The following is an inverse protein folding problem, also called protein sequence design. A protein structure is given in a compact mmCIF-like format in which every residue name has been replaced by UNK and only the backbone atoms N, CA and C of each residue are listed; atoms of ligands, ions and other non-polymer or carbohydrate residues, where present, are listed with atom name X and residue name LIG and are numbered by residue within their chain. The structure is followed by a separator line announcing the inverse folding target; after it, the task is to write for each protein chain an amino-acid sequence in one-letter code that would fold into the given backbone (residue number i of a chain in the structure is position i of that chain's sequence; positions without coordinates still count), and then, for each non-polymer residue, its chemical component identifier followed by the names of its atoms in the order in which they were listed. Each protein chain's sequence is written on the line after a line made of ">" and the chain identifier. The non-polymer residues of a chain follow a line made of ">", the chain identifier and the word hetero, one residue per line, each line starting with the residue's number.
data_IF_343483914065
#
_entry.id   IF_343483914065
#
_cell.length_a   1.000
_cell.length_b   1.000
_cell.length_c   1.000
_cell.angle_alpha   90.00
_cell.angle_beta   90.00
_cell.angle_gamma   90.00
#
_symmetry.space_group_name_H-M   'P 1'
#
loop_
_entity.id
_entity.type
_entity.pdbx_description
1 polymer ?
#
# COMPACT_ATOMS: atom_id res chain seq x y z
N UNK A 1 1.57 -32.40 4.51
CA UNK A 1 1.05 -31.46 3.29
C UNK A 1 0.50 -30.42 3.97
N UNK A 2 0.55 -29.13 3.18
CA UNK A 2 0.20 -28.14 3.75
C UNK A 2 -0.64 -27.56 2.48
N UNK A 3 -2.22 -27.48 2.92
CA UNK A 3 -2.99 -26.97 1.75
C UNK A 3 -3.54 -25.47 2.11
N UNK A 4 -3.57 -24.62 0.86
CA UNK A 4 -3.93 -23.40 1.16
C UNK A 4 -5.34 -23.49 2.06
N UNK A 5 -6.02 -22.82 2.97
CA UNK A 5 -7.29 -22.48 3.51
C UNK A 5 -8.05 -21.39 2.44
N UNK A 6 -7.74 -20.30 2.29
CA UNK A 6 -7.75 -19.63 1.31
C UNK A 6 -7.34 -18.44 0.76
N UNK A 7 -7.16 -17.94 -0.45
CA UNK A 7 -6.69 -16.39 -0.82
C UNK A 7 -7.38 -15.12 -0.51
N UNK A 8 -6.29 -14.35 -0.37
CA UNK A 8 -7.30 -12.89 -0.53
C UNK A 8 -6.35 -11.74 -1.46
N UNK A 9 -6.81 -11.29 -2.25
CA UNK A 9 -6.63 -9.83 -2.70
C UNK A 9 -6.87 -8.90 -2.19
N UNK A 10 -5.38 -8.12 -2.16
CA UNK A 10 -5.38 -6.65 -1.65
C UNK A 10 -5.56 -6.01 -2.93
N UNK A 11 -6.25 -4.73 -3.55
CA UNK A 11 -5.72 -3.61 -4.39
C UNK A 11 -5.10 -2.62 -3.51
N UNK A 12 -3.78 -2.24 -4.60
CA UNK A 12 -2.74 -1.11 -3.75
C UNK A 12 -3.09 -0.29 -4.96
N UNK A 13 -3.15 1.03 -4.78
CA UNK A 13 -2.71 2.04 -5.31
C UNK A 13 -2.52 3.11 -5.00
N UNK A 14 -1.63 3.65 -6.11
CA UNK A 14 -0.41 4.88 -5.81
C UNK A 14 -0.63 6.13 -6.17
N UNK A 15 -0.28 7.37 -5.35
CA UNK A 15 -0.87 8.52 -5.68
C UNK A 15 0.59 9.19 -5.26
N UNK A 16 1.17 9.69 -6.56
CA UNK A 16 2.77 10.12 -6.15
C UNK A 16 2.94 12.06 -6.91
N UNK A 17 3.26 12.55 -5.65
CA UNK A 17 3.34 14.06 -6.16
C UNK A 17 5.26 14.40 -5.73
N UNK A 18 5.61 15.44 -6.10
CA UNK A 18 6.89 15.74 -6.18
C UNK A 18 8.02 15.27 -4.71
N UNK A 19 7.28 15.37 -3.62
CA UNK A 19 7.58 15.18 -2.06
C UNK A 19 7.03 13.81 -1.62
N UNK A 20 5.81 13.53 -1.71
CA UNK A 20 4.88 12.39 -0.92
C UNK A 20 4.56 11.32 -2.22
N UNK A 21 4.49 10.09 -1.77
CA UNK A 21 3.85 9.07 -2.04
C UNK A 21 2.58 8.71 -1.12
N UNK A 22 1.56 8.80 -1.46
CA UNK A 22 0.55 7.74 -1.14
C UNK A 22 0.00 6.83 -1.40
N UNK A 23 -0.18 5.96 -0.54
CA UNK A 23 -1.03 4.15 -0.75
C UNK A 23 -2.59 4.20 -0.35
N UNK A 24 -3.06 3.25 -1.07
CA UNK A 24 -4.81 3.14 -0.46
C UNK A 24 -4.81 1.53 -0.88
N UNK A 25 -5.23 1.30 0.34
CA UNK A 25 -5.17 -0.49 0.20
C UNK A 25 -6.42 -0.66 0.39
N UNK A 26 -7.38 -1.65 -0.27
CA UNK A 26 -8.44 -2.42 0.23
C UNK A 26 -8.20 -3.57 -0.42
N UNK A 27 -9.18 -4.35 0.60
CA UNK A 27 -9.44 -5.98 0.52
C UNK A 27 -10.75 -6.03 0.52
N UNK A 28 -11.49 -6.72 0.39
CA UNK A 28 -12.99 -6.99 0.10
C UNK A 28 -13.11 -8.68 0.43
N UNK A 29 -13.70 -8.26 1.49
CA UNK A 29 -13.79 -10.15 2.40
C UNK A 29 -15.14 -10.75 1.45
N UNK A 30 -15.37 -12.03 1.78
CA UNK A 30 -16.28 -12.90 1.16
C UNK A 30 -17.72 -12.31 1.54
N UNK A 31 -17.91 -12.08 3.03
CA UNK A 31 -19.01 -11.34 3.36
C UNK A 31 -19.44 -10.22 2.86
N UNK A 32 -18.63 -9.35 2.34
CA UNK A 32 -18.91 -8.33 1.33
C UNK A 32 -18.45 -7.56 2.00
N UNK A 33 -17.59 -7.37 3.01
CA UNK A 33 -17.28 -6.11 3.95
C UNK A 33 -16.03 -5.68 2.92
N UNK A 34 -16.03 -4.40 3.60
CA UNK A 34 -14.46 -3.49 2.76
C UNK A 34 -13.67 -3.20 4.18
N UNK A 35 -12.40 -3.67 3.90
CA UNK A 35 -11.42 -3.07 4.94
C UNK A 35 -10.29 -2.10 4.01
N UNK A 36 -10.17 -1.01 4.39
CA UNK A 36 -9.30 -0.04 3.64
C UNK A 36 -8.30 0.72 4.61
N UNK A 37 -7.38 0.98 4.01
CA UNK A 37 -6.15 1.46 4.80
C UNK A 37 -5.54 2.40 4.06
N UNK A 38 -4.81 3.62 4.82
CA UNK A 38 -3.92 4.47 3.89
C UNK A 38 -2.41 4.43 4.62
N UNK A 39 -1.14 4.76 3.56
CA UNK A 39 -0.30 4.74 3.67
C UNK A 39 0.46 6.17 3.32
N UNK A 40 1.48 6.61 3.63
CA UNK A 40 2.24 7.46 3.71
C UNK A 40 3.66 7.80 3.13
N UNK A 41 4.37 8.00 2.19
CA UNK A 41 5.43 8.10 2.35
C UNK A 41 6.27 9.47 1.80
N UNK A 42 7.41 9.92 2.36
CA UNK A 42 7.44 11.33 1.96
C UNK A 42 9.28 11.25 1.57
N UNK A 43 9.76 11.90 0.53
CA UNK A 43 11.02 11.90 0.32
C UNK A 43 11.53 12.89 1.12
N UNK A 44 13.19 13.19 1.60
CA UNK A 44 13.93 14.51 2.28
C UNK A 44 14.23 15.46 0.66
N UNK A 45 13.93 16.56 0.65
CA UNK A 45 14.46 17.60 -0.29
C UNK A 45 15.96 17.07 -0.98
N UNK A 46 16.51 16.54 -0.31
CA UNK A 46 17.86 16.70 -0.41
C UNK A 46 18.16 14.67 -1.24
N UNK A 47 17.22 14.04 -1.18
CA UNK A 47 17.47 13.00 -1.53
C UNK A 47 16.93 12.52 -3.02
N UNK A 48 17.38 11.96 -4.11
CA UNK A 48 17.61 11.38 -4.88
C UNK A 48 15.83 11.52 -5.18
N UNK A 49 15.04 11.43 -7.09
CA UNK A 49 14.19 11.05 -6.91
C UNK A 49 13.53 9.76 -7.34
N UNK A 50 13.63 8.65 -6.21
CA UNK A 50 12.85 7.55 -6.71
C UNK A 50 11.71 6.53 -6.07
N UNK A 51 10.91 6.85 -7.22
CA UNK A 51 9.69 6.79 -7.31
C UNK A 51 9.04 4.80 -6.09
N UNK A 52 10.12 4.11 -6.93
CA UNK A 52 9.63 2.76 -6.35
C UNK A 52 10.11 3.16 -4.40
N UNK A 53 10.90 3.52 -4.05
CA UNK A 53 11.51 3.99 -2.43
C UNK A 53 9.77 4.34 -1.88
N UNK A 54 9.32 5.42 -2.78
CA UNK A 54 8.03 6.10 -1.58
C UNK A 54 6.60 4.70 -2.29
N UNK A 55 6.81 4.29 -3.32
CA UNK A 55 5.65 3.28 -3.17
C UNK A 55 5.78 1.92 -2.25
N UNK A 56 6.74 1.53 -2.33
CA UNK A 56 7.33 0.55 -1.04
C UNK A 56 7.11 0.91 0.27
N UNK A 57 7.48 1.61 0.69
CA UNK A 57 7.22 2.51 1.83
C UNK A 57 5.79 3.12 2.16
N UNK A 58 5.13 3.75 1.69
CA UNK A 58 3.82 3.58 1.32
C UNK A 58 2.74 2.92 1.55
N UNK A 59 3.55 1.66 0.58
CA UNK A 59 2.37 0.24 0.48
C UNK A 59 2.56 -0.38 1.61
N UNK A 60 4.09 -0.47 2.30
CA UNK A 60 4.11 -1.13 3.25
C UNK A 60 3.39 -0.66 4.73
N UNK A 61 3.42 0.84 4.66
CA UNK A 61 2.48 1.45 5.91
C UNK A 61 1.02 0.93 5.53
N UNK A 62 0.52 1.15 5.07
CA UNK A 62 -1.16 0.77 4.46
C UNK A 62 -1.23 -0.28 4.48
N UNK A 63 -0.63 -1.41 4.35
CA UNK A 63 -0.56 -2.61 4.96
C UNK A 63 -0.39 -3.35 6.24
N UNK A 64 -0.15 -1.79 7.17
CA UNK A 64 0.37 -2.39 8.30
C UNK A 64 -0.53 -1.90 9.48
N UNK A 65 -1.76 -0.89 8.88
CA UNK A 65 -2.57 -0.51 9.53
C UNK A 65 -4.11 -1.21 9.91
#
# INVERSE_FOLDING_TARGET
>A
MTRIAVGWHIELEFEEDAHRTRAAALVRLSDGTEVRAHGYASRHPSDEDQQRVGEEIAGARALNE
#
